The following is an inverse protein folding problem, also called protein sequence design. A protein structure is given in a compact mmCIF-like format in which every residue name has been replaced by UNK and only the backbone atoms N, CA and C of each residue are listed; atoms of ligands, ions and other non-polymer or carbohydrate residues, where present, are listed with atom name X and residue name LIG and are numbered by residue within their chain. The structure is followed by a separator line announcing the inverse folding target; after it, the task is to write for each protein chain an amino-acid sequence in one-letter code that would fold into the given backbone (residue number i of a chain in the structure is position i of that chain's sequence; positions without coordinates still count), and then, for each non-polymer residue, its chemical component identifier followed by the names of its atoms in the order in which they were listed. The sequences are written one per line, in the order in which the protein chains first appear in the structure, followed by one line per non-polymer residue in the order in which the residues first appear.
data_IF_204217034444
#
_entry.id   IF_204217034444
#
_cell.length_a   1.000
_cell.length_b   1.000
_cell.length_c   1.000
_cell.angle_alpha   90.00
_cell.angle_beta   90.00
_cell.angle_gamma   90.00
#
_symmetry.space_group_name_H-M   'P 1'
#
loop_
_entity.id
_entity.type
_entity.pdbx_description
1 polymer ?
#
# COMPACT_ATOMS: atom_id res chain seq x y z
N UNK A 1 2.08 0.02 14.88
CA UNK A 1 2.26 -0.76 13.44
C UNK A 1 0.31 -1.34 14.00
N UNK A 2 -0.65 -0.21 13.38
CA UNK A 2 -1.94 -0.36 13.21
C UNK A 2 -2.67 -0.25 11.47
N UNK A 3 -2.27 -1.04 10.91
CA UNK A 3 -3.05 -0.78 9.44
C UNK A 3 -4.45 -0.71 9.47
N UNK A 4 -5.20 0.33 9.42
CA UNK A 4 -7.03 0.26 9.95
C UNK A 4 -7.56 -0.94 8.30
N UNK A 5 -6.78 -0.99 7.77
CA UNK A 5 -6.97 -2.18 6.17
C UNK A 5 -6.86 -3.20 6.48
N UNK A 6 -5.94 -3.60 7.89
CA UNK A 6 -6.04 -5.61 8.19
C UNK A 6 -6.75 -6.20 8.15
N UNK A 7 -8.25 -5.69 8.70
CA UNK A 7 -8.75 -6.18 9.14
C UNK A 7 -9.52 -6.78 7.64
N UNK A 8 -9.85 -6.05 6.83
CA UNK A 8 -9.68 -6.09 4.97
C UNK A 8 -9.10 -7.12 4.53
N UNK A 9 -7.94 -7.11 4.15
CA UNK A 9 -7.07 -7.56 4.27
C UNK A 9 -7.18 -9.32 4.35
N UNK A 10 -7.15 -9.43 5.68
CA UNK A 10 -7.65 -10.50 6.74
C UNK A 10 -8.72 -11.32 6.16
N UNK A 11 -9.81 -11.01 6.36
CA UNK A 11 -11.26 -11.62 5.75
C UNK A 11 -10.77 -11.67 4.11
N UNK A 12 -10.26 -11.29 3.52
CA UNK A 12 -10.09 -12.08 1.68
C UNK A 12 -8.48 -12.92 1.39
N UNK A 13 -7.84 -12.85 3.08
CA UNK A 13 -6.93 -13.89 2.87
C UNK A 13 -6.00 -13.38 1.88
N UNK A 14 -5.16 -11.88 1.91
CA UNK A 14 -4.38 -11.05 1.20
C UNK A 14 -2.97 -10.60 2.42
N UNK A 15 -1.60 -11.01 2.16
CA UNK A 15 -0.83 -10.74 2.51
C UNK A 15 -0.58 -8.71 2.77
N UNK A 16 -0.91 -8.50 1.74
CA UNK A 16 -1.20 -6.96 1.59
C UNK A 16 -2.80 -6.43 0.30
N UNK A 17 -2.82 -5.18 0.83
CA UNK A 17 -3.13 -3.85 -0.10
C UNK A 17 -3.37 -4.44 -2.23
N UNK A 18 -2.27 -4.75 -2.11
CA UNK A 18 -1.62 -4.92 -3.46
C UNK A 18 -1.97 -6.13 -4.40
N UNK A 19 -2.35 -6.92 -3.17
CA UNK A 19 -2.90 -8.47 -4.17
C UNK A 19 -4.47 -8.20 -4.07
N UNK A 20 -4.98 -7.40 -3.41
CA UNK A 20 -6.39 -7.02 -4.13
C UNK A 20 -6.71 -6.63 -5.43
N UNK A 21 -7.51 -7.79 -6.03
CA UNK A 21 -8.13 -8.24 -7.06
C UNK A 21 -9.63 -7.41 -7.69
N UNK A 22 -10.15 -6.74 -6.82
CA UNK A 22 -11.37 -5.97 -6.57
C UNK A 22 -11.00 -4.57 -7.67
N UNK A 23 -9.87 -4.03 -7.72
CA UNK A 23 -10.11 -2.70 -8.41
C UNK A 23 -8.79 -3.01 -9.36
N UNK A 24 -9.29 -2.40 -10.71
CA UNK A 24 -8.17 -2.29 -11.91
C UNK A 24 -6.71 -1.24 -10.90
N UNK A 25 -7.59 0.04 -10.80
CA UNK A 25 -6.48 1.31 -9.93
C UNK A 25 -7.27 0.97 -8.77
N UNK A 26 -6.18 1.15 -7.57
CA UNK A 26 -6.32 1.15 -6.19
C UNK A 26 -6.97 2.49 -5.37
N UNK A 27 -7.19 3.85 -6.75
CA UNK A 27 -7.64 4.53 -6.01
C UNK A 27 -9.26 4.43 -6.30
N UNK A 28 -9.68 3.54 -6.64
CA UNK A 28 -11.08 3.36 -6.65
C UNK A 28 -11.40 2.95 -5.45
N UNK A 29 -10.17 2.19 -4.58
CA UNK A 29 -10.65 1.56 -3.17
C UNK A 29 -11.18 2.42 -2.21
N UNK A 30 -12.13 3.32 -1.82
CA UNK A 30 -12.40 4.70 -1.18
C UNK A 30 -11.78 3.66 0.48
N UNK A 31 -11.74 2.41 0.75
CA UNK A 31 -11.34 2.20 1.84
C UNK A 31 -9.52 2.89 2.22
N UNK A 32 -8.83 2.78 1.40
CA UNK A 32 -7.39 2.63 0.58
C UNK A 32 -7.13 4.12 0.29
N UNK A 33 -7.91 4.79 -0.48
CA UNK A 33 -8.05 6.41 -0.50
C UNK A 33 -8.81 6.60 -0.98
N UNK A 34 -9.09 7.05 1.01
CA UNK A 34 -10.07 8.67 1.50
C UNK A 34 -9.61 9.68 1.66
N UNK A 35 -10.16 11.31 1.65
CA UNK A 35 -9.55 12.24 1.88
C UNK A 35 -8.58 12.52 2.82
N UNK A 36 -8.65 11.99 4.32
CA UNK A 36 -7.89 11.59 4.88
C UNK A 36 -6.85 11.15 5.18
N UNK A 37 -6.39 9.74 3.84
CA UNK A 37 -5.54 9.00 3.64
C UNK A 37 -4.31 10.12 2.73
N UNK A 38 -5.10 10.68 1.85
CA UNK A 38 -4.38 12.02 1.07
C UNK A 38 -3.87 12.82 1.70
N UNK A 39 -4.47 13.34 2.56
CA UNK A 39 -3.99 14.51 3.41
C UNK A 39 -2.41 14.59 4.56
N UNK A 40 -2.19 12.60 4.58
CA UNK A 40 -1.38 12.35 5.45
C UNK A 40 -0.47 11.96 4.39
N UNK A 41 -0.56 11.14 3.55
CA UNK A 41 0.55 11.23 2.19
C UNK A 41 1.29 12.54 1.63
N UNK A 42 0.69 13.47 1.59
CA UNK A 42 1.16 15.17 1.45
C UNK A 42 2.15 15.56 2.58
N UNK A 43 1.72 15.36 4.19
CA UNK A 43 2.25 15.06 5.59
C UNK A 43 3.66 14.47 5.48
N UNK A 44 3.58 13.23 5.29
CA UNK A 44 4.89 11.65 5.25
C UNK A 44 5.08 11.86 4.18
N UNK A 45 4.81 12.59 3.02
CA UNK A 45 5.96 12.43 1.89
C UNK A 45 6.09 11.12 1.01
N UNK A 46 4.86 10.47 1.80
CA UNK A 46 5.23 8.91 1.35
C UNK A 46 3.39 8.62 0.28
N UNK A 47 3.87 8.40 -0.86
CA UNK A 47 2.68 8.08 -1.89
C UNK A 47 2.41 6.69 -1.14
N UNK A 48 1.48 6.14 -0.94
CA UNK A 48 0.58 4.61 -0.86
C UNK A 48 0.42 3.90 -1.79
N UNK A 49 -0.78 4.75 -2.65
CA UNK A 49 -0.59 3.94 -3.85
C UNK A 49 -0.18 3.57 -4.93
N UNK A 50 1.10 4.28 -4.99
CA UNK A 50 2.20 4.35 -5.76
C UNK A 50 3.03 3.25 -5.25
N UNK A 51 3.06 2.67 -3.57
CA UNK A 51 4.04 1.60 -3.39
C UNK A 51 3.41 0.89 -3.23
N UNK A 52 1.54 0.30 -3.53
CA UNK A 52 0.90 -0.90 -4.02
C UNK A 52 1.02 -1.09 -5.15
N UNK A 53 1.41 -0.29 -5.91
CA UNK A 53 1.31 -0.62 -7.42
C UNK A 53 2.71 -1.14 -7.54
N UNK A 54 3.59 -0.19 -7.45
CA UNK A 54 5.01 -1.09 -7.34
C UNK A 54 4.94 -2.28 -7.07
N UNK A 55 4.52 -2.88 -5.85
CA UNK A 55 3.99 -4.45 -4.99
C UNK A 55 3.45 -5.47 -6.02
N UNK A 56 2.68 -4.58 -6.76
CA UNK A 56 1.88 -5.33 -8.12
C UNK A 56 2.87 -5.77 -9.34
N UNK A 57 3.59 -4.45 -9.35
CA UNK A 57 4.67 -4.60 -10.67
C UNK A 57 5.90 -6.01 -10.35
N UNK A 58 6.49 -5.67 -8.65
CA UNK A 58 7.51 -6.26 -8.34
C UNK A 58 7.43 -7.75 -7.84
N UNK A 59 6.39 -7.69 -7.43
CA UNK A 59 6.49 -8.32 -5.61
C UNK A 59 6.47 -7.92 -4.47
N UNK A 60 6.15 -7.96 -3.26
CA UNK A 60 6.39 -7.68 -2.14
C UNK A 60 7.09 -7.89 -1.56
N UNK A 61 8.53 -8.92 -2.38
CA UNK A 61 9.82 -9.51 -1.95
C UNK A 61 11.04 -8.82 -2.27
N UNK A 62 10.50 -8.18 -3.20
CA UNK A 62 11.43 -7.14 -4.02
C UNK A 62 11.78 -5.83 -3.39
N UNK A 63 10.16 -5.83 -3.63
CA UNK A 63 9.57 -3.89 -2.68
C UNK A 63 10.41 -3.90 -1.90
N UNK A 64 10.57 -5.02 -0.71
CA UNK A 64 11.39 -5.07 0.56
C UNK A 64 13.02 -4.67 0.27
N UNK A 65 13.44 -5.15 -0.57
CA UNK A 65 14.35 -5.14 -0.82
C UNK A 65 14.59 -3.80 -1.24
N UNK A 66 14.20 -2.92 -2.55
CA UNK A 66 14.28 -1.85 -2.81
C UNK A 66 14.50 -0.79 -1.38
N UNK A 67 13.24 -1.21 -0.69
CA UNK A 67 13.20 0.33 0.38
C UNK A 67 13.76 -0.27 1.30
N UNK A 68 15.41 -1.50 1.29
CA UNK A 68 15.99 -1.63 2.35
C UNK A 68 17.24 -0.43 2.11
N UNK A 69 17.74 -0.77 0.79
CA UNK A 69 18.82 0.17 0.14
C UNK A 69 18.70 1.79 0.51
N UNK A 70 17.10 2.33 0.81
CA UNK A 70 17.21 3.64 1.12
C UNK A 70 17.38 3.75 2.48
N UNK A 71 17.99 3.15 3.41
CA UNK A 71 18.35 2.96 5.00
C UNK A 71 19.86 2.89 5.57
N UNK A 72 20.28 4.04 4.52
CA UNK A 72 21.91 4.24 4.47
C UNK A 72 21.89 4.34 6.32
N UNK A 73 23.27 3.56 6.77
CA UNK A 73 23.42 3.46 8.55
C UNK A 73 23.68 4.96 9.02
#
# INVERSE_FOLDING_TARGET
RNCKMKVCAVSRKLTTCAECKGFQDLRDCKKLYNFISRFFGFIFRTDRIANLNRIREIGLSKFKKEKRIDVKP
#
